data_IF_264488856350
#
_entry.id   IF_264488856350
#
_cell.length_a   1.000
_cell.length_b   1.000
_cell.length_c   1.000
_cell.angle_alpha   90.00
_cell.angle_beta   90.00
_cell.angle_gamma   90.00
#
_symmetry.space_group_name_H-M   'P 1'
#
loop_
_entity.id
_entity.type
_entity.pdbx_description
1 polymer ?
#
# COMPACT_ATOMS: atom_id res chain seq x y z
N UNK A 1 20.84 11.78 57.32
CA UNK A 1 22.00 11.19 58.09
C UNK A 1 22.40 9.35 58.00
N UNK A 2 23.56 8.79 56.70
CA UNK A 2 24.07 8.12 57.28
C UNK A 2 23.54 6.59 56.42
N UNK A 3 24.11 5.93 55.64
CA UNK A 3 23.66 4.89 54.45
C UNK A 3 24.45 3.61 55.11
N UNK A 4 23.84 2.62 54.96
CA UNK A 4 24.08 1.15 54.59
C UNK A 4 23.34 0.35 54.03
N UNK A 5 23.64 -0.78 53.09
CA UNK A 5 24.10 -2.24 53.69
C UNK A 5 24.43 -3.12 52.44
N UNK A 6 25.79 -3.25 51.82
CA UNK A 6 26.40 -5.01 52.02
C UNK A 6 25.78 -5.41 50.61
N UNK A 7 26.60 -5.94 49.43
CA UNK A 7 26.49 -7.10 48.39
C UNK A 7 26.28 -8.24 48.67
N UNK A 8 25.52 -9.12 47.73
CA UNK A 8 25.03 -10.36 47.71
C UNK A 8 25.68 -11.54 47.30
N UNK A 9 26.28 -11.92 47.97
CA UNK A 9 26.83 -13.26 47.48
C UNK A 9 25.99 -14.52 47.65
N UNK A 10 25.77 -15.54 46.68
CA UNK A 10 24.67 -16.90 46.68
C UNK A 10 25.34 -17.42 46.10
N UNK A 11 26.43 -18.54 46.51
CA UNK A 11 26.93 -19.93 45.76
C UNK A 11 25.84 -21.15 46.27
N UNK A 12 24.89 -21.39 45.78
CA UNK A 12 24.73 -22.81 46.41
C UNK A 12 24.51 -23.80 44.70
N UNK A 13 25.17 -24.37 43.66
CA UNK A 13 25.09 -25.41 42.98
C UNK A 13 24.86 -26.80 43.89
N UNK A 14 23.76 -27.89 43.54
CA UNK A 14 24.08 -29.38 43.22
C UNK A 14 22.70 -29.74 42.69
N UNK A 15 21.59 -29.89 42.08
CA UNK A 15 21.42 -31.34 41.50
C UNK A 15 20.72 -32.01 40.40
N UNK A 16 21.25 -33.19 40.49
CA UNK A 16 20.74 -33.93 39.04
C UNK A 16 22.34 -33.82 37.91
N UNK A 17 22.86 -34.76 38.16
CA UNK A 17 23.62 -35.58 37.07
C UNK A 17 23.51 -36.81 36.45
N UNK A 18 23.21 -37.06 35.30
CA UNK A 18 23.08 -38.94 34.36
C UNK A 18 21.25 -38.45 33.84
N UNK A 19 21.51 -38.35 32.90
CA UNK A 19 21.53 -38.83 31.76
C UNK A 19 21.99 -38.48 30.55
N UNK A 20 21.66 -39.70 29.43
CA UNK A 20 23.51 -39.34 28.40
C UNK A 20 23.06 -38.04 27.33
N UNK A 21 24.29 -37.31 27.44
CA UNK A 21 24.22 -36.05 26.58
C UNK A 21 23.90 -37.14 24.77
N UNK A 22 22.71 -36.52 23.96
CA UNK A 22 22.83 -37.46 22.38
C UNK A 22 24.15 -36.67 21.71
N UNK A 23 24.52 -37.29 21.17
CA UNK A 23 25.85 -36.59 20.23
C UNK A 23 25.21 -35.35 19.55
N UNK A 24 25.95 -34.78 19.73
CA UNK A 24 25.96 -33.14 19.13
C UNK A 24 25.51 -33.39 17.29
N UNK A 25 24.46 -32.95 16.81
CA UNK A 25 24.79 -32.76 15.78
C UNK A 25 25.53 -32.04 14.69
N UNK A 26 26.56 -32.10 14.12
CA UNK A 26 27.34 -31.84 13.34
C UNK A 26 26.23 -30.33 13.32
N UNK A 27 27.05 -28.75 13.64
CA UNK A 27 26.14 -27.62 13.32
C UNK A 27 26.52 -27.70 11.81
N UNK A 28 25.01 -27.37 10.81
CA UNK A 28 24.78 -26.91 9.73
C UNK A 28 25.96 -26.12 9.38
N UNK A 29 26.13 -26.14 8.16
CA UNK A 29 27.42 -25.35 7.31
C UNK A 29 26.86 -23.88 7.34
N UNK A 30 27.96 -23.15 8.05
CA UNK A 30 27.76 -21.76 7.95
C UNK A 30 26.56 -20.74 7.08
N UNK A 31 25.15 -20.96 6.77
CA UNK A 31 24.45 -20.18 6.03
C UNK A 31 25.21 -18.64 6.03
N UNK A 32 25.31 -18.87 4.57
CA UNK A 32 26.09 -17.34 4.34
C UNK A 32 25.19 -16.40 4.55
N UNK A 33 25.85 -15.76 5.64
CA UNK A 33 24.80 -14.56 6.30
C UNK A 33 24.78 -13.80 5.66
N UNK A 34 25.24 -13.19 3.98
CA UNK A 34 25.23 -12.22 3.01
C UNK A 34 24.05 -12.98 2.29
N UNK A 35 23.15 -13.61 2.84
CA UNK A 35 21.82 -14.00 1.60
C UNK A 35 20.43 -13.57 2.57
N UNK A 36 20.94 -12.89 4.05
CA UNK A 36 19.73 -12.32 4.92
C UNK A 36 19.80 -10.82 5.47
N UNK A 37 20.92 -10.16 5.73
CA UNK A 37 20.59 -8.68 6.09
C UNK A 37 21.62 -7.68 5.16
N UNK A 38 20.87 -7.29 4.04
CA UNK A 38 20.58 -6.19 3.25
C UNK A 38 19.70 -5.65 2.87
N UNK A 39 18.74 -4.86 3.97
CA UNK A 39 17.48 -4.28 3.70
C UNK A 39 17.19 -3.57 4.79
N UNK A 40 18.15 -2.74 5.04
CA UNK A 40 18.01 -1.69 5.78
C UNK A 40 19.19 -0.20 5.91
N UNK A 41 18.64 0.66 4.50
CA UNK A 41 18.40 2.06 5.11
C UNK A 41 17.92 3.00 4.05
N UNK A 42 16.85 2.37 3.05
CA UNK A 42 16.52 2.69 2.17
C UNK A 42 15.00 3.38 2.83
N UNK A 43 14.61 3.33 3.71
CA UNK A 43 13.15 3.31 4.13
C UNK A 43 12.50 5.09 4.45
N UNK A 44 12.82 5.44 3.31
CA UNK A 44 12.07 6.93 3.02
C UNK A 44 11.14 7.21 1.73
N UNK A 45 11.77 6.18 1.14
CA UNK A 45 11.74 6.18 -0.48
C UNK A 45 10.29 5.04 -0.85
N UNK A 46 9.05 5.92 -0.87
CA UNK A 46 8.25 4.59 -1.35
C UNK A 46 8.52 4.17 -2.28
N UNK A 47 8.88 2.55 -2.97
CA UNK A 47 9.23 1.70 -3.62
C UNK A 47 8.51 2.84 -4.97
N UNK A 48 9.75 2.82 -5.81
CA UNK A 48 9.72 3.49 -7.28
C UNK A 48 8.38 2.25 -8.01
N UNK A 49 7.72 3.27 -8.26
CA UNK A 49 6.66 2.24 -8.93
C UNK A 49 7.03 1.59 -10.25
N UNK A 50 7.44 0.65 -10.93
CA UNK A 50 7.80 0.07 -12.04
C UNK A 50 6.39 -0.24 -12.74
N UNK A 51 6.46 0.12 -13.91
CA UNK A 51 5.63 -0.15 -15.09
C UNK A 51 4.75 -1.52 -14.67
N UNK A 52 3.87 -2.07 -14.39
CA UNK A 52 3.58 -3.32 -13.81
C UNK A 52 1.70 -3.31 -14.24
N UNK A 53 1.29 -3.70 -16.33
CA UNK A 53 -0.09 -3.90 -16.34
C UNK A 53 -0.64 -5.07 -15.47
N UNK A 54 0.11 -6.19 -14.95
CA UNK A 54 -1.01 -7.09 -14.26
C UNK A 54 -1.29 -6.67 -12.75
N UNK A 55 -0.38 -6.23 -12.32
CA UNK A 55 -0.73 -6.01 -11.29
C UNK A 55 -1.56 -4.71 -10.63
N UNK A 56 -1.89 -3.83 -11.70
CA UNK A 56 -2.60 -2.21 -11.97
C UNK A 56 -4.24 -2.82 -12.21
N UNK A 57 -4.25 -3.92 -12.79
CA UNK A 57 -5.33 -4.76 -13.00
C UNK A 57 -5.74 -5.56 -11.83
N UNK A 58 -5.07 -6.34 -11.15
CA UNK A 58 -5.50 -7.07 -9.67
C UNK A 58 -5.62 -5.47 -8.53
N UNK A 59 -5.08 -4.69 -8.85
CA UNK A 59 -5.58 -3.84 -7.68
C UNK A 59 -7.43 -2.95 -8.29
N UNK A 60 -7.57 -3.34 -9.71
CA UNK A 60 -8.53 -3.07 -9.97
C UNK A 60 -9.67 -3.97 -9.12
N UNK A 61 -9.54 -5.20 -9.82
CA UNK A 61 -10.44 -6.33 -8.96
C UNK A 61 -10.23 -5.81 -7.38
N UNK A 62 -9.33 -5.68 -6.73
CA UNK A 62 -9.65 -5.44 -5.12
C UNK A 62 -10.75 -4.44 -4.82
N UNK A 63 -10.26 -2.81 -6.44
CA UNK A 63 -10.96 -2.06 -5.78
C UNK A 63 -12.64 -2.14 -6.12
N UNK A 64 -12.43 -3.09 -6.67
CA UNK A 64 -14.16 -3.13 -7.43
C UNK A 64 -15.17 -3.99 -6.17
N UNK A 65 -14.57 -5.24 -5.96
CA UNK A 65 -14.75 -5.59 -4.51
C UNK A 65 -15.06 -4.97 -2.90
N UNK A 66 -14.38 -3.78 -2.93
CA UNK A 66 -14.80 -2.92 -1.88
C UNK A 66 -15.92 -2.10 -2.22
N UNK A 67 -15.74 -1.50 -3.67
CA UNK A 67 -16.79 -0.93 -4.26
C UNK A 67 -18.34 -1.65 -4.29
N UNK A 68 -18.17 -2.68 -4.09
CA UNK A 68 -19.44 -3.81 -4.32
C UNK A 68 -19.72 -3.91 -2.63
N UNK A 69 -18.84 -3.94 -1.94
CA UNK A 69 -18.98 -3.78 -0.41
C UNK A 69 -19.61 -2.34 0.45
N UNK A 70 -19.64 -1.47 -1.23
CA UNK A 70 -19.90 0.48 -0.89
C UNK A 70 -19.14 0.74 0.16
N UNK A 71 -17.53 0.58 0.28
CA UNK A 71 -16.75 0.57 0.40
C UNK A 71 -15.92 1.89 -0.18
N UNK A 72 -16.68 3.09 -1.10
CA UNK A 72 -15.96 3.71 -1.80
C UNK A 72 -14.35 4.32 -1.30
N UNK A 73 -14.36 4.78 -0.23
CA UNK A 73 -13.07 5.01 0.30
C UNK A 73 -11.99 3.94 -0.03
N UNK A 74 -12.03 2.89 0.42
CA UNK A 74 -11.54 1.77 0.13
C UNK A 74 -11.37 1.43 -1.75
N UNK A 75 -12.12 1.51 -2.11
CA UNK A 75 -12.21 1.18 -3.67
C UNK A 75 -11.00 2.60 -4.15
N UNK A 76 -11.43 3.37 -4.13
CA UNK A 76 -10.59 4.47 -4.26
C UNK A 76 -9.07 4.59 -4.29
N UNK A 77 -8.54 4.05 -2.99
CA UNK A 77 -7.38 3.55 -2.82
C UNK A 77 -6.65 2.77 -3.33
N UNK A 78 -7.31 1.63 -3.75
CA UNK A 78 -6.53 0.57 -4.94
C UNK A 78 -6.99 1.02 -6.23
N UNK A 79 -7.60 1.77 -6.65
CA UNK A 79 -8.21 2.46 -7.74
C UNK A 79 -6.93 3.47 -7.86
N UNK A 80 -6.37 4.21 -6.59
CA UNK A 80 -4.97 5.08 -7.26
C UNK A 80 -3.72 4.17 -7.19
N UNK A 81 -4.09 2.88 -6.90
CA UNK A 81 -2.48 2.20 -6.62
C UNK A 81 -2.75 1.36 -7.79
N UNK A 82 -3.76 1.18 -8.57
CA UNK A 82 -3.65 0.82 -10.27
C UNK A 82 -3.30 2.07 -10.96
N UNK A 83 -3.56 2.97 -10.63
CA UNK A 83 -2.52 4.12 -11.47
C UNK A 83 -1.57 4.67 -11.71
N UNK A 84 -1.20 4.02 -10.06
CA UNK A 84 0.85 4.39 -10.20
C UNK A 84 1.52 2.99 -10.64
N UNK A 85 1.18 1.31 -10.84
CA UNK A 85 1.02 0.80 -11.03
C UNK A 85 1.22 0.61 -13.10
N UNK A 86 -0.15 1.45 -13.60
CA UNK A 86 0.18 1.64 -15.08
C UNK A 86 -0.78 2.83 -15.20
N UNK A 87 -0.22 4.14 -15.19
CA UNK A 87 -0.96 5.29 -15.58
C UNK A 87 -1.15 5.54 -16.76
N UNK A 88 -1.25 4.54 -17.65
CA UNK A 88 -1.50 4.62 -18.78
C UNK A 88 -3.20 3.88 -19.04
N UNK A 89 -3.39 3.20 -18.02
CA UNK A 89 -4.67 2.58 -17.86
C UNK A 89 -6.04 3.54 -17.34
N UNK A 90 -6.53 3.57 -18.73
CA UNK A 90 -7.73 4.57 -18.83
C UNK A 90 -8.43 4.15 -17.22
N UNK A 91 -9.45 2.47 -17.69
CA UNK A 91 -10.23 1.94 -16.61
C UNK A 91 -9.81 2.05 -15.12
N UNK A 92 -8.73 2.23 -15.02
CA UNK A 92 -8.44 2.55 -13.47
C UNK A 92 -8.48 4.19 -13.39
N UNK A 93 -8.58 5.26 -14.44
CA UNK A 93 -8.66 6.50 -14.27
C UNK A 93 -10.44 6.87 -13.85
N UNK A 94 -10.77 5.82 -14.93
CA UNK A 94 -12.67 6.13 -14.49
C UNK A 94 -12.60 5.37 -13.40
N UNK A 95 -12.54 4.34 -13.14
CA UNK A 95 -12.99 3.97 -11.58
C UNK A 95 -12.52 4.74 -10.25
N UNK A 96 -11.29 5.36 -10.76
CA UNK A 96 -10.91 6.40 -10.05
C UNK A 96 -11.62 7.49 -9.51
N UNK A 97 -12.27 8.04 -10.50
CA UNK A 97 -12.91 9.28 -10.97
C UNK A 97 -14.68 9.37 -9.88
N UNK A 98 -14.73 7.94 -10.60
CA UNK A 98 -16.49 7.46 -10.01
C UNK A 98 -16.16 7.02 -8.31
N UNK A 99 -15.07 6.05 -7.87
CA UNK A 99 -15.32 6.40 -6.54
C UNK A 99 -15.07 7.63 -5.93
N UNK A 100 -14.30 8.77 -6.55
CA UNK A 100 -14.52 10.15 -5.72
C UNK A 100 -15.80 10.78 -6.12
N UNK A 101 -15.66 10.45 -6.92
CA UNK A 101 -17.25 11.15 -6.68
C UNK A 101 -18.65 10.74 -6.17
N UNK A 102 -18.64 9.37 -5.71
CA UNK A 102 -19.60 8.98 -4.59
C UNK A 102 -18.72 9.48 -2.82
N UNK A 103 -17.42 9.95 -2.96
CA UNK A 103 -17.57 10.10 -1.54
C UNK A 103 -17.16 12.09 -1.72
N UNK A 104 -18.04 12.65 -3.14
CA UNK A 104 -18.20 14.03 -3.25
C UNK A 104 -16.89 14.63 -3.10
N UNK A 105 -15.33 14.06 -3.54
CA UNK A 105 -14.42 14.69 -3.56
C UNK A 105 -14.24 15.27 -4.45
N UNK A 106 -15.03 16.26 -5.26
CA UNK A 106 -15.56 16.44 -6.58
C UNK A 106 -14.42 17.25 -7.24
N UNK A 107 -12.83 17.76 -7.13
CA UNK A 107 -11.81 18.08 -7.32
C UNK A 107 -11.47 17.34 -8.40
N UNK A 108 -10.91 16.16 -6.99
CA UNK A 108 -10.24 15.03 -7.32
C UNK A 108 -10.50 13.86 -7.88
N UNK A 109 -12.30 13.97 -8.46
CA UNK A 109 -13.02 13.24 -9.36
C UNK A 109 -12.65 14.10 -10.80
N UNK A 110 -12.23 15.31 -10.96
CA UNK A 110 -12.46 15.77 -11.98
C UNK A 110 -11.08 15.43 -12.59
N UNK A 111 -9.72 15.62 -11.71
CA UNK A 111 -8.65 15.14 -12.38
C UNK A 111 -8.83 13.95 -13.15
N UNK A 112 -9.30 12.88 -11.89
CA UNK A 112 -9.20 11.28 -12.76
C UNK A 112 -9.64 11.47 -13.78
N UNK A 113 -11.14 12.16 -13.91
CA UNK A 113 -11.92 11.75 -14.83
C UNK A 113 -10.98 12.33 -16.46
N UNK A 114 -10.53 13.38 -16.04
CA UNK A 114 -9.64 14.34 -17.18
C UNK A 114 -8.47 13.35 -17.77
N UNK A 115 -8.03 12.62 -16.99
CA UNK A 115 -7.13 11.43 -17.17
C UNK A 115 -7.26 10.52 -17.71
N UNK A 116 -8.63 10.02 -17.79
CA UNK A 116 -9.48 9.10 -18.51
C UNK A 116 -9.46 10.15 -19.73
N UNK A 117 -10.08 10.81 -19.73
CA UNK A 117 -10.68 11.42 -21.33
C UNK A 117 -9.18 11.61 -21.88
N UNK A 118 -8.00 12.16 -21.75
CA UNK A 118 -6.90 11.93 -21.92
C UNK A 118 -6.45 10.92 -22.59
N UNK A 119 -6.67 9.67 -21.99
CA UNK A 119 -5.96 8.41 -22.49
C UNK A 119 -7.41 7.36 -23.55
N UNK A 120 -8.44 7.99 -22.74
CA UNK A 120 -9.64 7.31 -23.87
C UNK A 120 -10.37 8.41 -24.14
N UNK A 121 -10.18 9.14 -25.07
CA UNK A 121 -11.40 10.01 -25.40
C UNK A 121 -12.89 9.83 -26.35
N UNK A 122 -12.50 8.20 -26.89
CA UNK A 122 -13.83 7.73 -27.68
C UNK A 122 -13.88 6.92 -26.61
N UNK A 123 -13.48 6.71 -25.38
CA UNK A 123 -14.32 5.49 -24.34
C UNK A 123 -15.63 5.40 -24.15
N UNK A 124 -16.13 4.48 -23.97
CA UNK A 124 -17.94 3.96 -23.42
C UNK A 124 -18.36 4.59 -22.83
N UNK A 125 -17.45 5.87 -21.40
CA UNK A 125 -18.01 6.48 -20.99
C UNK A 125 -17.23 7.69 -21.22
N UNK A 126 -17.05 7.83 -22.12
CA UNK A 126 -16.08 9.40 -22.49
C UNK A 126 -17.18 10.32 -22.71
N UNK A 127 -18.21 10.23 -23.32
CA UNK A 127 -19.24 11.09 -23.55
C UNK A 127 -19.98 11.45 -22.42
N UNK A 128 -20.34 10.80 -21.25
CA UNK A 128 -21.12 10.67 -19.94
C UNK A 128 -20.42 11.69 -18.88
N UNK A 129 -18.75 11.34 -19.09
CA UNK A 129 -17.59 11.47 -17.97
C UNK A 129 -17.58 13.44 -18.35
N UNK A 130 -17.15 13.59 -19.65
CA UNK A 130 -17.07 14.64 -20.51
C UNK A 130 -18.34 15.92 -19.69
N UNK A 131 -19.65 15.35 -19.65
CA UNK A 131 -20.62 16.25 -19.47
C UNK A 131 -20.65 16.63 -17.77
N UNK A 132 -20.62 15.42 -17.18
CA UNK A 132 -19.84 15.81 -15.58
C UNK A 132 -18.89 16.64 -15.24
N UNK A 133 -17.56 16.69 -16.01
CA UNK A 133 -16.85 17.71 -16.20
C UNK A 133 -17.11 18.84 -15.97
N UNK A 134 -17.56 18.99 -17.40
CA UNK A 134 -18.36 20.66 -17.78
C UNK A 134 -19.04 21.26 -16.74
N UNK A 135 -20.02 20.09 -16.37
CA UNK A 135 -21.25 20.85 -15.22
C UNK A 135 -20.22 21.27 -13.86
N UNK A 136 -19.35 20.44 -13.44
CA UNK A 136 -18.73 21.25 -12.06
C UNK A 136 -18.04 22.19 -12.36
N UNK A 137 -17.06 22.23 -13.81
CA UNK A 137 -16.16 23.43 -14.22
C UNK A 137 -17.36 24.75 -14.14
N UNK A 138 -18.70 24.78 -14.78
CA UNK A 138 -19.51 26.08 -14.91
C UNK A 138 -20.05 26.39 -12.97
N UNK A 139 -20.19 25.51 -12.09
CA UNK A 139 -20.91 25.71 -11.03
C UNK A 139 -19.21 25.79 -10.31
N UNK A 140 -18.47 25.63 -10.05
CA UNK A 140 -16.97 26.18 -9.42
C UNK A 140 -17.32 27.53 -9.26
N UNK A 141 -17.29 28.03 -8.04
CA UNK A 141 -17.36 29.47 -8.08
C UNK A 141 -16.17 30.11 -8.34
N UNK A 142 -15.92 31.00 -8.97
CA UNK A 142 -14.69 31.65 -9.61
C UNK A 142 -14.38 32.10 -8.63
N UNK A 143 -12.87 31.92 -7.57
CA UNK A 143 -11.97 32.07 -6.84
C UNK A 143 -11.92 33.82 -7.07
N UNK A 144 -12.29 34.99 -6.48
CA UNK A 144 -12.07 36.18 -6.12
C UNK A 144 -10.76 36.03 -5.45
#
# INVERSE_FOLDING_TARGET
>A
MVARVFGALILAGLFWQAWGQPPARPAPPPVRESELKEEDESLTTPSEYVFNPIQAVEEIKVGDFYWKKGSHKAAALRYVEATKWNPGLGEAWLKLGEAREKLKEIEEAREAYAKYLELEPEGKKAGSVKKKVERWVKQAPKKK
#
